data_IF_072138934770
#
_entry.id   IF_072138934770
#
_cell.length_a   1.000
_cell.length_b   1.000
_cell.length_c   1.000
_cell.angle_alpha   90.00
_cell.angle_beta   90.00
_cell.angle_gamma   90.00
#
_symmetry.space_group_name_H-M   'P 1'
#
loop_
_entity.id
_entity.type
_entity.pdbx_description
1 polymer ?
#
# COMPACT_ATOMS: atom_id res chain seq x y z
N UNK A 1 -9.26 1.62 -8.40
CA UNK A 1 -8.74 2.19 -7.02
C UNK A 1 -10.76 2.85 -6.25
N UNK A 2 -10.33 2.76 -5.05
CA UNK A 2 -11.79 3.36 -4.31
C UNK A 2 -12.06 4.79 -4.49
N UNK A 3 -13.30 5.20 -4.44
CA UNK A 3 -13.41 6.78 -4.63
C UNK A 3 -13.13 7.60 -2.87
N UNK A 4 -12.64 8.62 -2.68
CA UNK A 4 -12.71 9.22 -1.80
C UNK A 4 -13.76 8.53 -0.70
N UNK A 5 -13.71 8.71 0.51
CA UNK A 5 -14.57 8.20 1.49
C UNK A 5 -14.41 9.16 2.42
N UNK A 6 -14.90 10.24 2.95
CA UNK A 6 -14.89 11.22 4.11
C UNK A 6 -14.78 10.39 5.24
N UNK A 7 -15.89 9.28 5.77
CA UNK A 7 -15.89 9.20 6.83
C UNK A 7 -14.74 7.58 7.27
N UNK A 8 -14.54 7.27 5.89
CA UNK A 8 -13.43 6.67 6.42
C UNK A 8 -11.91 7.59 6.45
N UNK A 9 -11.87 8.16 6.08
CA UNK A 9 -10.86 9.35 5.94
C UNK A 9 -10.52 9.68 7.52
N UNK A 10 -11.90 10.39 7.99
CA UNK A 10 -11.94 10.77 9.58
C UNK A 10 -11.53 10.03 10.38
N UNK A 11 -12.02 8.34 10.21
CA UNK A 11 -11.41 6.97 10.89
C UNK A 11 -9.86 7.09 10.74
N UNK A 12 -9.05 7.64 9.97
CA UNK A 12 -7.63 7.35 9.78
C UNK A 12 -7.24 6.55 8.46
N UNK A 13 -8.51 6.41 8.42
CA UNK A 13 -8.06 5.54 6.61
C UNK A 13 -7.15 6.08 5.61
N UNK A 14 -5.83 5.07 5.44
CA UNK A 14 -4.82 6.01 4.08
C UNK A 14 -5.36 6.78 3.03
N UNK A 15 -5.38 7.48 2.41
CA UNK A 15 -5.68 8.58 1.19
C UNK A 15 -4.51 8.95 0.66
N UNK A 16 -5.03 9.40 -0.87
CA UNK A 16 -4.37 10.09 -1.58
C UNK A 16 -4.60 11.15 -1.87
N UNK A 17 -3.66 12.43 -2.44
CA UNK A 17 -3.88 13.48 -2.97
C UNK A 17 -3.45 13.54 -4.70
N UNK A 18 -3.86 14.20 -5.11
CA UNK A 18 -3.79 14.86 -6.81
C UNK A 18 -2.15 15.65 -6.36
N UNK A 19 -1.29 15.46 -6.62
CA UNK A 19 0.02 16.49 -6.82
C UNK A 19 0.29 16.32 -7.81
N UNK A 20 0.94 17.62 -8.44
CA UNK A 20 1.75 17.38 -10.32
C UNK A 20 1.38 16.37 -11.02
N UNK A 21 -0.36 15.93 -11.05
CA UNK A 21 -0.84 14.95 -12.01
C UNK A 21 -0.39 13.21 -10.55
N UNK A 22 0.32 13.26 -10.33
CA UNK A 22 0.47 12.18 -9.46
C UNK A 22 -0.10 11.54 -8.11
N UNK A 23 -0.45 10.71 -8.07
CA UNK A 23 -0.63 10.53 -6.61
C UNK A 23 -0.54 10.32 -5.60
N UNK A 24 -0.09 10.66 -4.42
CA UNK A 24 0.52 11.09 -3.24
C UNK A 24 0.10 10.94 -1.96
N UNK A 25 0.85 10.09 -1.16
CA UNK A 25 -0.08 9.86 0.54
C UNK A 25 -0.14 11.21 1.28
N UNK A 26 -1.02 11.03 1.99
CA UNK A 26 -1.62 12.45 2.52
C UNK A 26 -2.77 12.03 3.70
N UNK A 27 -2.25 13.01 4.96
CA UNK A 27 -2.80 12.75 5.86
C UNK A 27 -4.09 13.87 6.26
N UNK A 28 -5.38 13.11 6.12
CA UNK A 28 -6.51 13.62 6.71
C UNK A 28 -6.35 14.38 8.15
N UNK A 29 -6.16 15.91 7.73
CA UNK A 29 -6.83 17.03 9.04
C UNK A 29 -7.85 17.20 9.44
N UNK A 30 -8.62 17.75 9.17
CA UNK A 30 -10.26 17.74 9.17
C UNK A 30 -10.64 18.78 7.68
N UNK A 31 -12.05 19.25 8.14
CA UNK A 31 -12.64 19.86 7.51
C UNK A 31 -12.71 21.67 7.77
N UNK A 32 -12.23 22.21 6.58
CA UNK A 32 -12.07 23.32 6.73
C UNK A 32 -14.12 24.46 6.53
N UNK A 33 -13.71 26.04 6.13
CA UNK A 33 -14.81 26.19 6.06
C UNK A 33 -15.21 25.64 4.36
N UNK A 34 -16.44 26.08 4.56
CA UNK A 34 -17.26 24.97 3.27
C UNK A 34 -17.17 24.16 2.74
N UNK A 35 -16.92 23.15 4.11
CA UNK A 35 -16.25 21.81 3.94
C UNK A 35 -15.37 21.15 3.11
N UNK A 36 -14.22 22.01 3.03
CA UNK A 36 -13.19 22.04 2.22
C UNK A 36 -12.34 20.68 2.96
N UNK A 37 -12.16 19.70 2.45
CA UNK A 37 -11.03 18.79 3.02
C UNK A 37 -9.92 19.42 3.27
N UNK A 38 -9.29 19.28 4.52
CA UNK A 38 -7.84 19.65 4.57
C UNK A 38 -6.93 18.14 4.99
N UNK A 39 -6.10 18.07 4.16
CA UNK A 39 -5.16 17.07 4.38
C UNK A 39 -3.60 17.26 4.55
N UNK A 40 -2.30 16.79 5.28
CA UNK A 40 -1.30 17.37 5.31
C UNK A 40 -0.49 16.76 4.23
N UNK A 41 0.07 16.88 3.80
CA UNK A 41 1.73 16.45 2.33
C UNK A 41 2.88 16.43 3.40
N UNK A 42 3.83 15.49 3.52
CA UNK A 42 4.98 15.86 4.15
C UNK A 42 6.07 16.58 3.90
N UNK A 43 6.13 17.10 2.34
CA UNK A 43 6.61 18.14 1.76
C UNK A 43 5.95 19.52 1.26
N UNK A 44 4.58 19.62 1.61
CA UNK A 44 3.95 20.43 1.14
C UNK A 44 3.50 21.46 2.38
N UNK A 45 3.18 20.92 3.45
CA UNK A 45 2.03 21.32 4.28
C UNK A 45 0.60 21.23 4.50
N UNK A 46 0.15 22.20 5.02
CA UNK A 46 -1.36 21.67 4.53
C UNK A 46 -2.02 22.12 3.35
N UNK A 47 -2.65 20.92 2.60
CA UNK A 47 -3.67 21.04 1.35
C UNK A 47 -5.12 21.06 1.22
N UNK A 48 -5.73 22.54 0.53
CA UNK A 48 -6.93 22.40 1.09
C UNK A 48 -7.64 22.18 -0.65
N UNK A 49 -8.91 21.42 -0.29
CA UNK A 49 -9.81 21.01 -1.36
C UNK A 49 -10.53 20.86 -1.14
N UNK A 50 -12.04 21.69 -2.71
CA UNK A 50 -13.00 21.94 -2.26
C UNK A 50 -13.97 21.66 -3.32
N UNK A 51 -15.55 21.22 -3.69
CA UNK A 51 -15.90 21.20 -4.72
C UNK A 51 -15.94 19.44 -5.13
N UNK A 52 -15.77 18.83 -6.21
CA UNK A 52 -15.87 17.99 -6.53
C UNK A 52 -14.24 17.53 -6.69
N UNK A 53 -14.11 16.40 -5.34
CA UNK A 53 -12.99 15.50 -5.12
C UNK A 53 -12.88 14.57 -5.65
N UNK A 54 -13.53 13.80 -6.78
CA UNK A 54 -12.90 12.95 -7.34
C UNK A 54 -12.01 13.04 -7.95
N UNK A 55 -11.22 13.93 -9.14
CA UNK A 55 -10.32 14.51 -9.56
C UNK A 55 -8.76 14.49 -8.64
N UNK A 56 -9.17 14.83 -7.19
CA UNK A 56 -8.46 15.22 -6.18
C UNK A 56 -7.75 14.23 -5.37
N UNK A 57 -8.55 13.58 -4.86
CA UNK A 57 -8.89 12.59 -3.63
C UNK A 57 -8.86 11.63 -4.06
N UNK A 58 -8.64 10.24 -3.34
CA UNK A 58 -8.87 8.86 -3.52
C UNK A 58 -8.51 8.09 -2.04
N UNK A 59 -9.20 7.09 -1.85
CA UNK A 59 -8.44 6.39 -0.50
C UNK A 59 -7.17 5.65 -1.84
N UNK A 60 -6.34 5.52 -0.21
CA UNK A 60 -5.17 4.99 -0.71
C UNK A 60 -5.09 3.45 -0.91
N UNK A 61 -4.43 2.76 -1.87
CA UNK A 61 -5.10 1.11 -1.86
C UNK A 61 -4.26 0.49 -0.34
N UNK A 62 -5.36 -0.29 -0.06
CA UNK A 62 -5.09 -0.89 0.56
C UNK A 62 -3.69 -2.05 0.92
N UNK A 63 -2.68 -1.72 1.54
CA UNK A 63 -1.32 -2.48 1.80
C UNK A 63 -1.84 -3.60 2.63
N UNK A 64 -1.02 -4.59 2.22
CA UNK A 64 -1.27 -6.16 2.94
C UNK A 64 -0.10 -6.55 3.16
N UNK A 65 0.64 -6.85 4.27
CA UNK A 65 1.53 -7.52 4.64
C UNK A 65 1.59 -8.97 4.15
N UNK A 66 1.99 -9.78 3.14
CA UNK A 66 2.29 -10.94 2.91
C UNK A 66 3.68 -11.47 2.92
N UNK A 67 4.05 -12.78 3.22
CA UNK A 67 5.44 -13.46 3.63
C UNK A 67 5.47 -14.35 2.69
N UNK A 68 6.83 -13.98 2.13
CA UNK A 68 7.13 -14.87 1.09
C UNK A 68 8.64 -15.84 1.21
N UNK A 69 8.06 -17.09 0.49
CA UNK A 69 9.18 -18.06 0.56
C UNK A 69 9.61 -18.58 -0.94
N UNK A 70 11.28 -18.20 -0.78
CA UNK A 70 11.68 -18.39 -2.27
C UNK A 70 12.74 -19.61 -2.23
N UNK A 71 12.20 -20.07 -3.56
CA UNK A 71 12.92 -21.88 -3.61
C UNK A 71 14.11 -21.13 -4.80
N UNK A 72 15.46 -21.73 -5.27
CA UNK A 72 15.46 -22.28 -6.29
C UNK A 72 14.91 -22.71 -7.18
N UNK A 73 14.35 -22.55 -8.58
CA UNK A 73 14.41 -23.64 -9.58
C UNK A 73 15.35 -24.27 -9.90
N UNK A 74 15.04 -25.63 -10.16
CA UNK A 74 16.29 -26.79 -10.52
C UNK A 74 17.71 -25.86 -11.45
N UNK A 75 18.71 -25.93 -10.68
CA UNK A 75 19.99 -25.75 -11.35
C UNK A 75 20.09 -25.95 -12.94
N UNK A 76 19.33 -24.71 -13.41
CA UNK A 76 20.29 -24.55 -14.92
C UNK A 76 21.20 -23.54 -14.67
N UNK A 77 22.62 -24.12 -15.01
CA UNK A 77 24.01 -23.37 -14.84
C UNK A 77 23.78 -21.76 -15.77
N UNK A 78 22.85 -21.41 -16.17
CA UNK A 78 22.95 -19.84 -16.92
C UNK A 78 21.86 -19.20 -16.58
N UNK A 79 21.04 -19.21 -16.16
CA UNK A 79 20.16 -18.44 -15.39
C UNK A 79 19.49 -18.96 -14.06
N UNK A 80 19.91 -18.66 -12.73
CA UNK A 80 19.02 -19.20 -11.30
C UNK A 80 17.62 -18.51 -11.79
N UNK A 81 16.62 -19.03 -11.96
CA UNK A 81 15.53 -18.97 -11.51
C UNK A 81 14.78 -19.43 -10.57
N UNK A 82 14.27 -18.19 -9.29
CA UNK A 82 13.85 -19.04 -8.48
C UNK A 82 12.03 -19.04 -8.36
N UNK A 83 11.41 -19.83 -7.49
CA UNK A 83 9.73 -19.64 -7.66
C UNK A 83 9.45 -19.29 -6.34
N UNK A 84 8.69 -18.13 -6.16
CA UNK A 84 7.91 -17.45 -5.05
C UNK A 84 6.63 -18.28 -4.65
N UNK A 85 6.40 -18.56 -3.29
CA UNK A 85 5.43 -18.68 -2.70
C UNK A 85 4.99 -17.76 -1.88
N UNK A 86 3.72 -17.70 -1.68
CA UNK A 86 2.97 -15.91 -0.82
C UNK A 86 2.17 -16.64 0.08
N UNK A 87 2.44 -16.38 1.41
CA UNK A 87 1.45 -16.45 2.45
C UNK A 87 0.18 -15.29 3.28
N UNK A 88 -0.80 -15.52 3.94
CA UNK A 88 -0.91 -14.08 4.33
C UNK A 88 -0.51 -14.15 5.72
N UNK A 89 0.10 -14.90 6.54
CA UNK A 89 0.59 -14.78 7.88
C UNK A 89 1.83 -15.26 7.69
N UNK A 90 2.52 -15.04 8.83
CA UNK A 90 3.98 -15.32 8.90
C UNK A 90 3.76 -16.78 9.52
N UNK A 91 3.08 -17.19 10.30
CA UNK A 91 3.07 -18.79 11.21
C UNK A 91 2.53 -19.25 9.90
N UNK A 92 2.01 -19.42 8.77
CA UNK A 92 1.86 -20.19 7.57
C UNK A 92 3.06 -20.57 6.49
N UNK A 93 3.46 -18.83 6.56
CA UNK A 93 5.10 -19.34 5.97
C UNK A 93 6.35 -19.90 6.27
N UNK A 94 6.00 -19.87 7.91
CA UNK A 94 7.31 -20.83 8.27
C UNK A 94 6.96 -22.23 8.38
N UNK A 95 6.00 -22.28 9.01
CA UNK A 95 5.04 -23.55 8.63
C UNK A 95 5.55 -24.55 7.91
N UNK A 96 4.80 -24.04 6.13
CA UNK A 96 5.05 -24.28 4.80
C UNK A 96 6.51 -24.34 4.28
N UNK A 97 7.49 -23.63 5.04
CA UNK A 97 8.74 -23.90 4.57
C UNK A 97 9.34 -24.76 4.62
N UNK A 98 9.99 -25.03 3.36
CA UNK A 98 10.69 -26.40 3.52
C UNK A 98 12.12 -26.60 2.92
N UNK A 99 13.31 -27.55 3.93
CA UNK A 99 14.36 -27.40 3.40
C UNK A 99 14.71 -27.32 2.26
N UNK A 100 15.72 -26.35 1.83
CA UNK A 100 16.65 -26.36 0.57
C UNK A 100 16.05 -24.19 0.29
N UNK A 101 14.98 -23.75 1.19
CA UNK A 101 14.66 -22.53 1.09
C UNK A 101 15.69 -21.84 0.92
N UNK A 102 15.86 -20.47 -0.03
CA UNK A 102 17.05 -19.69 0.08
C UNK A 102 16.51 -18.28 0.81
N UNK A 103 14.96 -18.75 0.97
CA UNK A 103 14.73 -17.09 2.06
C UNK A 103 13.40 -17.53 2.10
N UNK A 104 12.92 -17.01 3.99
CA UNK A 104 11.96 -18.18 4.63
C UNK A 104 11.20 -16.32 5.14
N UNK A 105 9.98 -16.92 4.67
CA UNK A 105 8.70 -15.80 5.37
C UNK A 105 9.16 -14.60 5.18
N UNK A 106 9.78 -13.60 4.07
CA UNK A 106 10.36 -12.62 3.98
C UNK A 106 8.65 -11.81 3.58
N UNK A 107 9.04 -10.64 4.24
CA UNK A 107 7.55 -9.76 4.74
C UNK A 107 7.83 -8.76 3.29
N UNK A 108 6.38 -8.62 2.60
CA UNK A 108 6.00 -7.70 1.27
C UNK A 108 5.43 -7.27 1.67
N UNK A 109 5.58 -5.89 1.28
CA UNK A 109 4.41 -5.09 1.31
C UNK A 109 3.41 -5.01 0.04
N UNK A 110 2.31 -5.13 -0.65
CA UNK A 110 1.64 -5.22 -1.29
C UNK A 110 0.44 -4.21 -1.76
N UNK A 111 -0.20 -3.54 -2.25
CA UNK A 111 -1.63 -2.98 -2.98
C UNK A 111 -1.99 -4.13 -3.01
N UNK A 112 -3.50 -3.65 -2.86
CA UNK A 112 -4.76 -4.38 -2.98
C UNK A 112 -5.66 -3.81 -4.19
#
# INVERSE_FOLDING_TARGET
MKPFDLDAAKRGEPIQARIDGEWNNVKFVGLGWADAVIVDHVSLGMLRYSGDLSDWLRMAPKKRTVYVNLYPEHATIIAGGYRAVWHDTLHEAQFRSLIGALAVAVPIEIEE
#
